data_IF_921181739834
#
_entry.id   IF_921181739834
#
_cell.length_a   1.000
_cell.length_b   1.000
_cell.length_c   1.000
_cell.angle_alpha   90.00
_cell.angle_beta   90.00
_cell.angle_gamma   90.00
#
_symmetry.space_group_name_H-M   'P 1'
#
loop_
_entity.id
_entity.type
_entity.pdbx_description
1 polymer ?
#
# COMPACT_ATOMS: atom_id res chain seq x y z
N UNK A 1 15.71 1.37 -1.18
CA UNK A 1 13.96 2.11 -1.49
C UNK A 1 13.21 1.03 -1.61
N UNK A 2 12.11 0.42 -1.27
CA UNK A 2 11.37 -1.05 -1.82
C UNK A 2 9.78 -0.13 -2.08
N UNK A 3 9.69 -1.39 -2.85
CA UNK A 3 7.99 -0.88 -3.19
C UNK A 3 7.11 -2.23 -2.79
N UNK A 4 6.01 -1.73 -2.49
CA UNK A 4 4.48 -2.69 -2.43
C UNK A 4 3.76 -2.14 -3.29
N UNK A 5 3.07 -2.73 -4.47
CA UNK A 5 1.92 -2.82 -5.13
C UNK A 5 0.51 -3.60 -4.36
N UNK A 6 -0.60 -2.89 -4.30
CA UNK A 6 -1.84 -3.65 -4.22
C UNK A 6 -2.66 -3.22 -5.20
N UNK A 7 -3.44 -4.45 -5.37
CA UNK A 7 -4.39 -4.13 -6.54
C UNK A 7 -6.09 -4.90 -6.04
N UNK A 8 -7.18 -4.69 -6.32
CA UNK A 8 -8.16 -5.25 -6.48
C UNK A 8 -9.41 -4.59 -7.06
N UNK A 9 -10.51 -4.81 -7.78
CA UNK A 9 -11.36 -4.79 -8.12
C UNK A 9 -12.50 -3.72 -7.34
N UNK A 10 -12.32 -4.07 -5.55
CA UNK A 10 -13.23 -3.43 -5.10
C UNK A 10 -12.22 -2.30 -4.00
N UNK A 11 -12.74 -1.27 -3.50
CA UNK A 11 -11.90 -0.19 -2.98
C UNK A 11 -11.84 -0.80 -1.91
N UNK A 12 -13.00 -1.41 -1.02
CA UNK A 12 -12.54 -1.42 0.20
C UNK A 12 -11.27 -2.53 0.32
N UNK A 13 -11.69 -3.55 -0.20
CA UNK A 13 -10.35 -4.96 -0.16
C UNK A 13 -9.13 -4.60 -0.62
N UNK A 14 -8.87 -3.34 -1.24
CA UNK A 14 -7.50 -2.56 -1.35
C UNK A 14 -6.86 -1.86 -0.02
N UNK A 15 -7.95 -1.24 0.49
CA UNK A 15 -7.94 -0.77 1.85
C UNK A 15 -7.67 -1.55 2.89
N UNK A 16 -8.42 -2.79 2.94
CA UNK A 16 -8.00 -3.81 3.72
C UNK A 16 -6.08 -4.61 3.82
N UNK A 17 -6.38 -4.38 2.38
CA UNK A 17 -4.51 -5.08 2.14
C UNK A 17 -3.64 -3.82 2.50
N UNK A 18 -3.78 -3.08 2.77
CA UNK A 18 -2.97 -1.64 2.88
C UNK A 18 -2.83 -1.85 4.32
N UNK A 19 -3.87 -1.57 4.90
CA UNK A 19 -3.96 -1.47 6.35
C UNK A 19 -3.35 -2.30 6.63
N UNK A 20 -3.75 -3.54 6.54
CA UNK A 20 -3.14 -4.88 7.06
C UNK A 20 -1.43 -4.85 6.85
N UNK A 21 -0.94 -4.41 6.03
CA UNK A 21 0.84 -4.21 5.75
C UNK A 21 1.35 -3.11 6.26
N UNK A 22 0.54 -1.99 6.31
CA UNK A 22 0.76 -0.90 7.21
C UNK A 22 1.20 -1.16 8.83
N UNK A 23 0.02 -1.89 9.11
CA UNK A 23 -0.15 -2.49 10.70
C UNK A 23 1.09 -4.29 10.78
N UNK A 24 1.59 -4.20 10.16
CA UNK A 24 2.62 -5.96 10.42
C UNK A 24 4.13 -5.33 9.93
N UNK A 25 4.25 -3.43 9.29
CA UNK A 25 5.25 -3.03 9.15
C UNK A 25 5.73 -1.98 10.13
N UNK A 26 4.54 -1.59 10.75
CA UNK A 26 4.28 -0.82 11.99
C UNK A 26 5.80 -0.41 12.67
N UNK A 27 6.41 0.32 12.62
CA UNK A 27 8.08 0.86 13.40
C UNK A 27 8.63 -0.24 13.33
N UNK A 28 8.85 -1.01 11.71
CA UNK A 28 9.96 -1.15 10.84
C UNK A 28 10.13 -0.38 9.45
N UNK A 29 9.21 0.10 9.43
CA UNK A 29 9.34 1.11 8.02
C UNK A 29 8.93 2.75 8.00
N UNK A 30 9.81 3.29 7.16
CA UNK A 30 9.09 4.94 6.77
C UNK A 30 8.74 4.98 5.70
N UNK A 31 7.53 4.72 5.40
CA UNK A 31 7.01 5.67 4.08
C UNK A 31 7.06 6.62 3.64
N UNK A 32 7.52 6.65 2.52
CA UNK A 32 8.24 7.77 1.53
C UNK A 32 7.14 8.05 0.91
N UNK A 33 6.04 7.33 -0.01
CA UNK A 33 5.26 8.30 -0.40
C UNK A 33 4.06 7.11 -1.11
N UNK A 34 2.85 6.99 -1.02
CA UNK A 34 1.42 6.32 -1.46
C UNK A 34 1.02 6.79 -2.48
N UNK A 35 0.99 6.40 -3.43
CA UNK A 35 0.28 6.63 -4.96
C UNK A 35 -1.11 5.59 -5.36
N UNK A 36 -1.92 6.47 -5.29
CA UNK A 36 -3.22 6.04 -5.76
C UNK A 36 -3.67 6.18 -7.58
N UNK A 37 -4.27 5.20 -8.14
CA UNK A 37 -4.75 4.80 -9.32
C UNK A 37 -5.74 4.05 -9.92
N UNK A 38 -6.96 4.47 -9.23
CA UNK A 38 -8.58 3.95 -9.88
C UNK A 38 -8.69 3.88 -11.38
N UNK A 39 -8.54 3.12 -11.79
CA UNK A 39 -9.11 2.56 -13.35
C UNK A 39 -10.12 1.51 -13.04
N UNK A 40 -10.58 0.16 -14.19
CA UNK A 40 -11.16 -0.47 -13.81
C UNK A 40 -10.92 -1.70 -12.59
N UNK A 41 -9.90 -1.20 -12.31
CA UNK A 41 -9.48 -1.42 -10.91
C UNK A 41 -8.61 -0.67 -10.21
N UNK A 42 -8.73 -0.88 -8.68
CA UNK A 42 -8.07 0.07 -7.92
C UNK A 42 -6.24 -0.60 -7.94
N UNK A 43 -5.79 0.38 -7.45
CA UNK A 43 -4.23 0.15 -7.35
C UNK A 43 -3.65 1.07 -6.51
N UNK A 44 -2.81 0.43 -5.31
CA UNK A 44 -1.84 1.21 -4.73
C UNK A 44 -0.18 1.33 -4.39
N UNK A 45 0.56 2.06 -5.29
CA UNK A 45 1.88 2.01 -4.62
C UNK A 45 2.39 1.90 -2.94
N UNK A 46 2.71 1.93 -2.76
CA UNK A 46 3.18 2.40 -1.30
C UNK A 46 5.06 1.99 -1.74
N UNK A 47 5.91 3.41 -1.21
CA UNK A 47 7.11 3.75 -1.67
C UNK A 47 7.50 3.72 -0.07
N UNK A 48 8.15 2.42 0.82
CA UNK A 48 8.66 2.55 1.70
C UNK A 48 10.39 2.27 1.92
N UNK A 49 10.94 2.73 3.10
CA UNK A 49 12.47 2.10 3.55
C UNK A 49 12.29 1.41 4.59
N UNK A 50 12.83 0.74 4.97
CA UNK A 50 13.60 0.15 6.47
C UNK A 50 14.01 0.56 7.30
N UNK A 51 13.02 0.80 9.07
CA UNK A 51 13.98 1.64 9.63
C UNK A 51 15.37 0.85 10.20
#
# INVERSE_FOLDING_TARGET
MQVKIFRSLSHSRVEEQINAFLKEMEGKIEVVDIQWKAFLEHYVMILYKLE
#
